data_IF_498747582977
#
_entry.id   IF_498747582977
#
_cell.length_a   1.000
_cell.length_b   1.000
_cell.length_c   1.000
_cell.angle_alpha   90.00
_cell.angle_beta   90.00
_cell.angle_gamma   90.00
#
_symmetry.space_group_name_H-M   'P 1'
#
loop_
_entity.id
_entity.type
_entity.pdbx_description
1 polymer ?
#
# COMPACT_ATOMS: atom_id res chain seq x y z
N UNK A 1 16.73 23.01 -14.10
CA UNK A 1 16.97 22.84 -12.14
C UNK A 1 15.67 22.42 -11.67
N UNK A 2 14.40 22.94 -12.22
CA UNK A 2 13.21 22.32 -12.29
C UNK A 2 12.53 21.11 -12.54
N UNK A 3 13.08 20.40 -13.40
CA UNK A 3 12.15 19.62 -13.96
C UNK A 3 12.60 18.40 -13.98
N UNK A 4 12.87 17.76 -12.62
CA UNK A 4 13.13 16.68 -11.48
C UNK A 4 12.18 16.49 -10.03
N UNK A 5 11.62 17.22 -10.11
CA UNK A 5 10.70 17.27 -8.53
C UNK A 5 9.31 16.54 -8.99
N UNK A 6 9.17 15.82 -9.03
CA UNK A 6 7.85 15.03 -8.89
C UNK A 6 6.58 15.73 -8.11
N UNK A 7 5.85 16.40 -7.87
CA UNK A 7 5.45 17.41 -7.10
C UNK A 7 4.19 16.61 -6.73
N UNK A 8 3.66 15.23 -7.06
CA UNK A 8 2.84 14.53 -6.17
C UNK A 8 3.57 14.32 -4.85
N UNK A 9 4.70 13.24 -5.53
CA UNK A 9 5.47 12.78 -4.65
C UNK A 9 5.76 13.76 -3.05
N UNK A 10 6.26 15.10 -3.92
CA UNK A 10 6.57 16.16 -3.16
C UNK A 10 5.38 16.41 -2.11
N UNK A 11 3.87 16.36 -2.65
CA UNK A 11 3.31 16.97 -1.71
C UNK A 11 2.50 15.60 -0.90
N UNK A 12 2.45 14.26 -1.49
CA UNK A 12 2.35 13.54 -0.62
C UNK A 12 3.42 13.15 0.51
N UNK A 13 4.85 13.58 0.39
CA UNK A 13 6.10 13.17 1.58
C UNK A 13 5.14 14.85 2.96
N UNK A 14 4.55 16.21 2.24
CA UNK A 14 4.34 17.22 2.83
C UNK A 14 2.93 16.85 3.83
N UNK A 15 1.86 16.17 3.05
CA UNK A 15 0.98 15.51 4.16
C UNK A 15 0.90 14.69 5.07
N UNK A 16 2.26 13.76 4.80
CA UNK A 16 2.97 12.60 6.16
C UNK A 16 3.20 13.38 7.20
N UNK A 17 4.44 14.59 6.78
CA UNK A 17 4.89 15.57 7.75
C UNK A 17 3.63 16.64 8.73
N UNK A 18 2.17 16.63 7.70
CA UNK A 18 1.60 17.17 8.51
C UNK A 18 0.74 16.00 9.64
N UNK A 19 0.65 14.83 9.06
CA UNK A 19 0.11 13.90 9.72
C UNK A 19 1.03 14.15 11.15
N UNK A 20 2.30 13.83 11.07
CA UNK A 20 3.10 13.78 12.15
C UNK A 20 3.12 15.19 13.14
N UNK A 21 2.73 16.13 12.45
CA UNK A 21 2.94 17.69 13.60
C UNK A 21 1.43 17.50 14.72
N UNK A 22 0.07 17.35 13.34
CA UNK A 22 -0.64 16.70 14.10
C UNK A 22 -0.81 15.78 15.49
N UNK A 23 -0.31 14.57 15.15
CA UNK A 23 -0.29 13.54 15.85
C UNK A 23 0.83 14.27 17.17
N UNK A 24 1.73 14.79 17.03
CA UNK A 24 2.44 15.54 18.06
C UNK A 24 2.22 16.56 18.68
N UNK A 25 0.73 17.46 18.06
CA UNK A 25 0.03 18.19 19.17
C UNK A 25 -1.06 17.16 19.76
N UNK A 26 -1.56 16.03 19.43
CA UNK A 26 -2.57 15.28 19.74
C UNK A 26 -1.90 14.47 21.48
N UNK A 27 -0.91 14.56 21.27
CA UNK A 27 -0.21 13.37 22.55
C UNK A 27 1.77 14.10 22.18
N UNK A 28 1.43 15.19 23.02
CA UNK A 28 2.72 15.98 23.24
C UNK A 28 3.73 15.44 24.25
N UNK A 29 3.44 14.17 24.51
CA UNK A 29 4.03 13.99 25.81
C UNK A 29 4.39 12.26 25.73
N UNK A 30 4.14 11.98 25.04
CA UNK A 30 4.36 10.29 24.30
C UNK A 30 5.27 10.65 22.97
N UNK A 31 6.20 9.72 23.17
CA UNK A 31 7.62 9.49 21.96
C UNK A 31 6.73 8.52 20.89
N UNK A 32 6.57 9.01 20.12
CA UNK A 32 5.47 8.49 18.39
C UNK A 32 6.35 7.26 18.46
N UNK A 33 6.51 6.46 18.79
CA UNK A 33 7.01 4.92 18.41
C UNK A 33 5.33 4.19 18.72
N UNK A 34 4.19 4.73 19.12
CA UNK A 34 2.90 3.45 18.83
C UNK A 34 2.46 4.47 17.49
N UNK A 35 3.20 4.96 16.41
CA UNK A 35 2.42 5.56 15.28
C UNK A 35 2.78 3.89 14.14
N UNK A 36 2.09 3.35 13.83
CA UNK A 36 2.24 2.08 12.98
C UNK A 36 1.43 2.79 11.48
N UNK A 37 2.50 2.71 10.31
CA UNK A 37 1.93 2.45 9.35
C UNK A 37 2.19 1.33 8.42
N UNK A 38 1.79 1.09 7.79
CA UNK A 38 1.93 -0.60 6.41
C UNK A 38 2.11 0.12 5.27
N UNK A 39 2.97 -0.60 4.85
CA UNK A 39 3.52 -0.53 3.24
C UNK A 39 1.97 -0.44 2.52
N UNK A 40 1.92 0.19 1.31
CA UNK A 40 0.96 -0.08 0.42
C UNK A 40 0.84 -1.50 -0.73
N UNK A 41 0.53 -2.28 -0.92
CA UNK A 41 -0.20 -3.46 -1.40
C UNK A 41 0.21 -3.05 -2.75
N UNK A 42 1.29 -3.95 -3.67
CA UNK A 42 0.93 -4.40 -4.95
C UNK A 42 0.14 -5.35 -5.94
N UNK A 43 -0.79 -4.10 -6.24
CA UNK A 43 -1.65 -5.49 -6.83
C UNK A 43 -1.65 -5.55 -8.19
N UNK A 44 -0.28 -5.03 -8.59
CA UNK A 44 0.34 -5.32 -9.91
C UNK A 44 0.87 -6.47 -10.50
N UNK A 45 1.13 -7.39 -9.76
CA UNK A 45 1.72 -8.62 -10.09
C UNK A 45 1.32 -10.24 -10.10
N UNK A 46 1.33 -10.90 -11.08
CA UNK A 46 0.32 -12.09 -11.26
C UNK A 46 0.82 -13.43 -10.38
N UNK A 47 0.33 -14.34 -10.54
CA UNK A 47 1.38 -15.66 -9.78
C UNK A 47 2.41 -15.86 -9.61
N UNK A 48 3.00 -15.36 -10.96
CA UNK A 48 4.99 -15.49 -11.55
C UNK A 48 5.78 -14.78 -10.29
N UNK A 49 4.23 -13.74 -9.97
CA UNK A 49 5.03 -12.57 -9.46
C UNK A 49 5.81 -11.51 -10.91
N UNK A 50 4.79 -11.24 -11.92
CA UNK A 50 5.10 -10.74 -13.12
C UNK A 50 4.59 -9.47 -13.46
N UNK A 51 4.98 -8.17 -13.22
CA UNK A 51 3.48 -7.39 -13.23
C UNK A 51 2.69 -7.89 -15.06
N UNK A 52 1.32 -7.40 -14.98
CA UNK A 52 0.37 -8.34 -15.85
C UNK A 52 -0.71 -7.64 -15.53
N UNK A 53 -1.52 -6.66 -16.96
CA UNK A 53 -2.15 -6.18 -17.06
C UNK A 53 -3.37 -7.46 -17.86
N UNK A 54 -3.25 -8.74 -18.17
CA UNK A 54 -3.84 -9.62 -18.74
C UNK A 54 -4.81 -10.26 -18.30
N UNK A 55 -5.63 -9.23 -17.75
CA UNK A 55 -7.06 -9.98 -17.26
C UNK A 55 -8.22 -8.56 -17.23
N UNK A 56 -9.78 -9.47 -16.88
CA UNK A 56 -10.63 -8.46 -17.40
C UNK A 56 -10.78 -7.05 -16.37
N UNK A 57 -10.29 -7.26 -15.46
CA UNK A 57 -10.08 -5.96 -14.68
C UNK A 57 -9.26 -5.30 -14.99
N UNK A 58 -8.08 -5.03 -16.06
CA UNK A 58 -6.78 -4.89 -15.87
C UNK A 58 -7.16 -4.35 -17.73
N UNK A 59 -7.52 -4.91 -18.91
CA UNK A 59 -7.66 -4.70 -19.89
C UNK A 59 -7.58 -3.17 -20.37
N UNK A 60 -8.02 -2.16 -19.74
CA UNK A 60 -8.06 -0.82 -20.58
C UNK A 60 -6.55 0.13 -19.98
N UNK A 61 -5.62 -1.08 -19.32
CA UNK A 61 -4.36 -0.53 -18.99
C UNK A 61 -3.16 -1.35 -19.85
N UNK A 62 -2.53 -0.75 -20.72
CA UNK A 62 -1.36 -1.55 -21.05
C UNK A 62 -0.47 -2.43 -20.13
N UNK A 63 0.42 -3.54 -20.04
CA UNK A 63 0.72 -4.13 -19.73
C UNK A 63 2.37 -3.03 -19.07
N UNK A 64 2.47 -1.99 -20.16
CA UNK A 64 3.97 -1.53 -19.77
C UNK A 64 3.23 -0.17 -18.72
N UNK A 65 2.38 0.70 -19.12
CA UNK A 65 1.72 1.33 -18.36
C UNK A 65 1.78 1.24 -16.87
N UNK A 66 1.42 -0.30 -16.57
CA UNK A 66 1.27 -0.96 -15.54
C UNK A 66 2.47 -1.21 -14.62
N UNK A 67 3.25 -1.04 -15.49
CA UNK A 67 5.36 -1.72 -14.89
C UNK A 67 5.02 -0.07 -14.46
N UNK A 68 5.13 1.26 -15.41
CA UNK A 68 5.54 2.33 -15.36
C UNK A 68 4.63 2.80 -13.83
N UNK A 69 3.45 2.27 -13.53
CA UNK A 69 2.72 2.65 -12.51
C UNK A 69 3.63 2.02 -11.04
N UNK A 70 3.90 0.53 -11.06
CA UNK A 70 4.83 -0.14 -10.19
C UNK A 70 5.67 0.55 -9.78
N UNK A 71 6.35 1.12 -10.73
CA UNK A 71 8.22 1.27 -10.68
C UNK A 71 7.82 2.88 -10.24
N UNK A 72 6.84 3.61 -10.30
CA UNK A 72 6.97 5.08 -10.27
C UNK A 72 5.99 5.81 -9.21
N UNK A 73 5.23 4.43 -8.59
CA UNK A 73 4.13 5.17 -7.87
C UNK A 73 4.62 3.92 -6.81
N UNK A 74 3.90 2.58 -7.04
CA UNK A 74 3.81 1.91 -6.17
C UNK A 74 4.74 1.63 -5.52
N UNK A 75 6.17 1.10 -5.66
CA UNK A 75 7.44 1.26 -5.12
C UNK A 75 7.63 2.70 -4.24
N UNK A 76 7.69 3.47 -5.31
CA UNK A 76 7.70 5.16 -4.40
C UNK A 76 7.00 5.54 -3.43
N UNK A 77 5.55 4.70 -3.06
CA UNK A 77 5.00 5.27 -2.17
C UNK A 77 6.10 4.65 -0.70
N UNK A 78 6.05 3.15 -0.62
CA UNK A 78 6.63 2.29 0.52
C UNK A 78 8.06 2.74 0.28
N UNK A 79 8.85 3.06 -0.31
CA UNK A 79 10.20 4.19 0.12
C UNK A 79 10.01 5.36 0.35
N UNK A 80 8.68 6.19 0.28
CA UNK A 80 8.65 7.47 1.45
C UNK A 80 7.90 6.95 2.74
N UNK A 81 7.30 5.52 2.90
CA UNK A 81 6.46 5.52 4.14
C UNK A 81 7.76 4.79 5.06
N UNK A 82 8.46 3.91 4.45
CA UNK A 82 9.78 3.55 4.88
C UNK A 82 10.99 4.76 5.40
N UNK A 83 10.93 6.29 4.53
CA UNK A 83 11.64 7.06 4.97
C UNK A 83 11.29 7.95 5.82
N UNK A 84 9.77 8.26 5.68
CA UNK A 84 9.27 9.40 6.68
C UNK A 84 9.02 8.46 8.45
N UNK A 85 8.72 6.95 8.52
CA UNK A 85 8.61 6.51 9.39
C UNK A 85 9.48 6.59 9.99
N UNK A 86 11.25 6.27 9.50
CA UNK A 86 12.72 6.60 10.10
C UNK A 86 12.84 7.86 10.28
N UNK A 87 12.19 8.96 10.25
CA UNK A 87 12.20 10.44 9.80
C UNK A 87 11.22 10.55 11.40
N UNK A 88 10.15 10.07 11.59
CA UNK A 88 9.60 10.04 12.74
C UNK A 88 9.37 9.25 13.58
N UNK A 89 10.07 8.40 13.83
CA UNK A 89 9.96 6.96 14.77
C UNK A 89 8.80 6.68 14.57
N UNK A 90 8.31 6.25 13.66
CA UNK A 90 7.16 5.48 13.29
C UNK A 90 7.53 4.01 13.02
N UNK A 91 6.87 3.10 13.41
CA UNK A 91 6.84 1.57 12.69
C UNK A 91 6.10 1.59 11.61
N UNK A 92 7.12 1.18 10.24
CA UNK A 92 6.43 0.65 9.07
C UNK A 92 6.16 -1.00 8.81
N UNK A 93 5.16 -1.30 8.61
CA UNK A 93 4.77 -2.52 8.03
C UNK A 93 5.02 -3.12 6.84
N UNK A 94 6.42 -3.31 6.74
CA UNK A 94 7.14 -3.34 5.29
C UNK A 94 6.34 -5.07 4.83
N UNK A 95 6.03 -5.54 5.55
CA UNK A 95 5.41 -7.08 5.20
C UNK A 95 4.27 -7.33 4.43
N UNK A 96 3.39 -6.19 4.51
CA UNK A 96 1.91 -6.03 3.70
C UNK A 96 2.78 -6.10 2.34
N UNK A 97 3.47 -5.69 1.84
CA UNK A 97 3.66 -5.68 0.01
C UNK A 97 3.83 -6.99 -0.58
N UNK A 98 4.74 -7.49 0.09
CA UNK A 98 5.12 -9.38 0.27
C UNK A 98 3.96 -9.99 0.00
N UNK A 99 2.87 -10.01 0.67
CA UNK A 99 1.39 -10.94 0.38
C UNK A 99 1.54 -10.61 -0.54
N UNK A 100 1.24 -9.67 -1.10
CA UNK A 100 0.75 -9.31 -3.24
C UNK A 100 1.85 -9.86 -3.55
N UNK A 101 2.99 -10.34 -3.93
CA UNK A 101 4.63 -10.10 -4.60
C UNK A 101 3.58 -11.44 -5.65
N UNK A 102 2.91 -12.63 -5.07
CA UNK A 102 2.31 -12.83 -6.31
C UNK A 102 0.73 -13.32 -6.42
N UNK A 103 0.13 -12.62 -5.61
CA UNK A 103 -1.23 -12.26 -5.57
C UNK A 103 -2.07 -11.10 -6.03
N UNK A 104 -1.58 -10.14 -7.16
CA UNK A 104 -2.33 -9.01 -7.63
C UNK A 104 -3.59 -9.33 -8.53
N UNK A 105 -4.22 -8.44 -8.82
CA UNK A 105 -5.01 -8.42 -9.62
C UNK A 105 -5.22 -9.71 -10.89
N UNK A 106 -4.32 -9.26 -11.57
CA UNK A 106 -4.42 -10.54 -12.60
C UNK A 106 -3.38 -12.14 -12.28
N UNK A 107 -3.66 -12.33 -10.75
CA UNK A 107 -3.16 -13.75 -10.00
C UNK A 107 -4.48 -14.33 -10.25
N UNK A 108 -4.06 -15.65 -11.14
CA UNK A 108 -5.46 -17.34 -10.35
C UNK A 108 -5.57 -17.26 -8.83
N UNK A 109 -5.04 -16.76 -7.97
CA UNK A 109 -4.92 -16.82 -6.83
C UNK A 109 -4.62 -15.29 -6.17
N UNK A 110 -5.83 -14.44 -6.55
CA UNK A 110 -5.63 -12.97 -5.89
C UNK A 110 -6.05 -12.36 -4.93
N UNK A 111 -5.32 -11.91 -3.85
CA UNK A 111 -5.87 -10.94 -2.95
C UNK A 111 -6.29 -9.76 -3.09
N UNK A 112 -6.96 -9.22 -4.46
CA UNK A 112 -7.29 -8.40 -4.74
C UNK A 112 -8.88 -8.38 -5.20
N UNK A 113 -9.75 -7.45 -4.88
CA UNK A 113 -11.17 -7.68 -5.15
C UNK A 113 -11.23 -7.44 -6.68
N UNK A 114 -12.20 -8.20 -7.29
CA UNK A 114 -12.45 -7.94 -8.74
C UNK A 114 -13.03 -7.03 -8.68
N UNK A 115 -13.75 -6.10 -9.89
CA UNK A 115 -14.84 -5.62 -10.57
C UNK A 115 -16.14 -6.00 -10.45
N UNK A 116 -16.12 -7.75 -11.02
CA UNK A 116 -17.26 -8.47 -11.26
C UNK A 116 -17.72 -8.73 -8.92
N UNK A 117 -16.75 -8.75 -8.77
CA UNK A 117 -17.04 -9.63 -6.90
C UNK A 117 -17.57 -8.20 -6.29
N UNK A 118 -16.66 -7.23 -6.36
CA UNK A 118 -17.20 -5.64 -6.28
C UNK A 118 -18.64 -5.44 -6.29
N UNK A 119 -19.60 -5.47 -7.64
CA UNK A 119 -20.64 -5.29 -8.18
C UNK A 119 -21.30 -6.69 -7.17
N UNK A 120 -21.10 -7.76 -7.54
CA UNK A 120 -21.78 -8.78 -6.80
C UNK A 120 -22.20 -8.79 -4.85
N UNK A 121 -21.18 -8.53 -4.41
CA UNK A 121 -21.43 -8.28 -3.10
C UNK A 121 -21.55 -7.23 -2.26
N UNK A 122 -21.50 -5.79 -3.11
CA UNK A 122 -21.71 -4.69 -2.96
C UNK A 122 -22.10 -3.91 -3.78
N UNK A 123 -23.08 -4.23 -4.87
CA UNK A 123 -23.93 -3.34 -5.72
C UNK A 123 -23.53 -2.44 -6.60
N UNK A 124 -21.85 -1.83 -6.22
CA UNK A 124 -21.31 -1.01 -7.22
C UNK A 124 -19.41 -1.91 -7.55
N UNK A 125 -19.03 -0.81 -8.33
CA UNK A 125 -17.37 -0.95 -8.80
C UNK A 125 -16.70 -0.68 -7.39
N UNK A 126 -17.32 0.24 -6.69
CA UNK A 126 -16.00 1.38 -5.55
C UNK A 126 -15.31 0.13 -4.48
N UNK A 127 -15.37 -0.88 -4.26
CA UNK A 127 -14.65 -1.76 -3.43
C UNK A 127 -13.69 -2.85 -4.41
N UNK A 128 -13.58 -2.38 -5.72
CA UNK A 128 -12.64 -2.82 -6.78
C UNK A 128 -11.35 -2.90 -6.26
N UNK A 129 -10.28 -3.44 -6.80
CA UNK A 129 -9.01 -3.15 -7.00
C UNK A 129 -8.32 -2.94 -5.38
N UNK A 130 -9.53 -3.28 -4.18
CA UNK A 130 -9.24 -3.05 -2.25
C UNK A 130 -8.54 -4.90 -2.40
N UNK A 131 -7.91 -5.36 -1.31
CA UNK A 131 -7.68 -6.15 -0.84
C UNK A 131 -9.25 -7.05 -0.57
N UNK A 132 -8.89 -8.28 -0.79
CA UNK A 132 -10.14 -8.96 -0.14
C UNK A 132 -10.13 -9.38 1.35
N UNK A 133 -10.72 -10.19 1.83
CA UNK A 133 -11.17 -10.51 2.94
C UNK A 133 -9.88 -11.26 3.87
N UNK A 134 -9.45 -12.48 3.14
CA UNK A 134 -8.31 -12.69 3.45
C UNK A 134 -7.00 -11.65 3.52
N UNK A 135 -6.77 -10.76 2.87
CA UNK A 135 -5.80 -10.07 2.57
C UNK A 135 -5.88 -8.93 4.16
N UNK A 136 -7.10 -9.13 4.04
CA UNK A 136 -7.67 -8.10 5.20
C UNK A 136 -6.88 -8.62 6.62
N UNK A 137 -7.10 -10.37 6.77
CA UNK A 137 -6.88 -10.89 7.81
C UNK A 137 -5.49 -10.65 7.97
N UNK A 138 -4.60 -11.12 6.78
CA UNK A 138 -2.84 -11.36 7.03
C UNK A 138 -2.73 -9.99 7.18
N UNK A 139 -2.88 -8.67 6.60
CA UNK A 139 -2.62 -7.26 6.89
C UNK A 139 -2.78 -7.30 8.63
N UNK A 140 -4.05 -7.29 9.33
CA UNK A 140 -3.91 -7.01 10.67
C UNK A 140 -3.33 -8.20 11.62
N UNK A 141 -2.63 -10.01 10.43
CA UNK A 141 -1.65 -10.43 11.55
C UNK A 141 -0.49 -9.74 11.89
N UNK A 142 -0.29 -9.19 10.69
CA UNK A 142 1.16 -8.47 10.82
C UNK A 142 1.25 -7.70 11.62
N UNK A 143 0.07 -6.41 11.77
CA UNK A 143 0.11 -5.15 12.61
C UNK A 143 0.39 -5.51 14.44
N UNK A 144 -0.57 -6.73 14.37
CA UNK A 144 -0.61 -7.63 15.55
C UNK A 144 0.93 -7.94 16.13
N UNK A 145 1.24 -8.60 15.25
CA UNK A 145 2.87 -9.25 15.40
C UNK A 145 4.02 -8.21 15.98
N UNK A 146 3.44 -7.19 14.63
CA UNK A 146 4.53 -6.12 15.18
C UNK A 146 4.09 -5.38 16.45
N UNK A 147 2.45 -4.76 17.26
CA UNK A 147 2.22 -4.53 18.23
C UNK A 147 3.23 -5.25 19.37
N UNK A 148 2.79 -6.75 19.23
CA UNK A 148 3.37 -7.61 20.48
C UNK A 148 4.82 -7.84 20.66
N UNK A 149 5.60 -6.84 19.80
CA UNK A 149 6.75 -6.85 19.87
C UNK A 149 7.52 -5.00 20.97
N UNK A 150 6.31 -4.77 21.15
CA UNK A 150 6.59 -3.53 21.69
C UNK A 150 6.12 -3.36 22.91
N UNK A 151 5.17 -4.83 23.47
CA UNK A 151 5.05 -5.14 24.78
C UNK A 151 5.77 -6.24 25.40
N UNK A 152 7.06 -7.08 25.02
CA UNK A 152 7.92 -7.77 24.92
C UNK A 152 9.80 -6.93 25.43
#
# INVERSE_FOLDING_TARGET
>A
LFSTIDMRFFYTSHQLDRVAKAIQKLKPSQVPLDVIIPHYFDLTRNERGVVDADCADMRQISTENLMLAEEKILQRINGLITKKSKQYGWTAIEGVAELFQSRGCCSSNSLIRSIRDSIRLQGNSFGAFHPIEEAHQQIADLVVKQLQQFDN
#
